data_IF_071159061451
#
_entry.id   IF_071159061451
#
_cell.length_a   1.000
_cell.length_b   1.000
_cell.length_c   1.000
_cell.angle_alpha   90.00
_cell.angle_beta   90.00
_cell.angle_gamma   90.00
#
_symmetry.space_group_name_H-M   'P 1'
#
loop_
_entity.id
_entity.type
_entity.pdbx_description
1 polymer ?
#
# COMPACT_ATOMS: atom_id res chain seq x y z
N UNK A 1 -6.68 1.89 1.16
CA UNK A 1 -7.97 1.51 0.87
C UNK A 1 -8.17 2.84 0.01
N UNK A 2 -8.91 3.32 -1.19
CA UNK A 2 -9.55 4.48 -1.52
C UNK A 2 -10.41 4.73 -0.87
N UNK A 3 -11.04 6.33 -1.19
CA UNK A 3 -12.10 6.98 -0.54
C UNK A 3 -13.51 6.50 -1.22
N UNK A 4 -14.45 6.56 -0.81
CA UNK A 4 -15.83 6.21 -1.53
C UNK A 4 -15.90 7.06 -2.64
N UNK A 5 -15.49 8.64 -2.40
CA UNK A 5 -15.71 9.37 -3.61
C UNK A 5 -14.61 9.24 -4.62
N UNK A 6 -14.24 8.74 -4.37
CA UNK A 6 -12.45 7.88 -5.39
C UNK A 6 -13.21 7.30 -6.58
N UNK A 7 -13.82 6.19 -5.61
CA UNK A 7 -14.99 4.60 -6.63
C UNK A 7 -15.99 5.47 -7.57
N UNK A 8 -16.76 6.40 -6.86
CA UNK A 8 -17.32 6.60 -7.38
C UNK A 8 -17.39 7.60 -8.31
N UNK A 9 -16.22 8.76 -8.05
CA UNK A 9 -16.24 9.42 -9.37
C UNK A 9 -15.41 8.42 -10.46
N UNK A 10 -14.78 7.49 -10.57
CA UNK A 10 -14.07 7.13 -11.03
C UNK A 10 -15.13 5.76 -11.99
N UNK A 11 -16.07 5.67 -11.38
CA UNK A 11 -17.04 4.61 -11.53
C UNK A 11 -18.30 5.78 -12.91
N UNK A 12 -18.44 6.72 -12.20
CA UNK A 12 -19.14 7.91 -13.11
C UNK A 12 -18.48 8.26 -14.08
N UNK A 13 -17.07 8.47 -14.40
CA UNK A 13 -16.36 9.25 -14.50
C UNK A 13 -16.01 7.97 -16.45
N UNK A 14 -16.20 6.64 -15.99
CA UNK A 14 -16.65 5.07 -17.02
C UNK A 14 -17.92 5.39 -17.98
N UNK A 15 -18.51 5.48 -16.61
CA UNK A 15 -20.40 4.93 -17.74
C UNK A 15 -20.49 6.07 -17.81
N UNK A 16 -20.27 7.60 -17.87
CA UNK A 16 -20.82 9.19 -18.23
C UNK A 16 -20.20 8.73 -19.75
N UNK A 17 -19.03 8.59 -20.13
CA UNK A 17 -18.81 8.53 -21.72
C UNK A 17 -20.04 8.67 -22.69
N UNK A 18 -20.10 9.93 -23.36
CA UNK A 18 -21.02 9.51 -24.69
C UNK A 18 -22.40 9.74 -24.10
N UNK A 19 -22.26 9.61 -22.43
CA UNK A 19 -24.23 10.12 -22.33
C UNK A 19 -24.59 11.06 -22.83
N UNK A 20 -25.61 11.62 -23.27
CA UNK A 20 -26.53 12.38 -23.25
C UNK A 20 -27.31 13.14 -21.95
N UNK A 21 -28.13 14.02 -22.10
CA UNK A 21 -28.57 14.59 -20.71
C UNK A 21 -29.64 13.89 -20.08
N UNK A 22 -30.32 13.12 -20.99
CA UNK A 22 -31.61 12.31 -20.66
C UNK A 22 -31.14 10.82 -19.65
N UNK A 23 -29.99 10.62 -20.71
CA UNK A 23 -29.01 9.53 -19.95
C UNK A 23 -28.43 10.17 -19.02
N UNK A 24 -28.35 11.02 -18.60
CA UNK A 24 -27.03 11.39 -17.06
C UNK A 24 -28.55 11.39 -16.25
N UNK A 25 -29.41 11.95 -16.72
CA UNK A 25 -31.09 12.33 -16.25
C UNK A 25 -31.30 10.45 -15.38
N UNK A 26 -31.23 9.59 -16.41
CA UNK A 26 -31.45 8.30 -16.01
C UNK A 26 -30.85 7.72 -14.84
N UNK A 27 -29.33 8.03 -15.27
CA UNK A 27 -28.53 7.39 -13.99
C UNK A 27 -28.40 8.02 -12.68
N UNK A 28 -29.11 9.47 -12.69
CA UNK A 28 -29.26 10.34 -11.30
C UNK A 28 -30.09 9.18 -10.75
N UNK A 29 -31.16 9.27 -11.43
CA UNK A 29 -32.89 8.41 -10.71
C UNK A 29 -32.19 7.21 -10.43
N UNK A 30 -31.25 6.21 -11.25
CA UNK A 30 -30.78 4.94 -10.58
C UNK A 30 -29.95 4.93 -9.49
N UNK A 31 -29.34 5.77 -9.15
CA UNK A 31 -27.95 5.88 -8.13
C UNK A 31 -29.05 6.10 -7.05
N UNK A 32 -29.96 6.98 -7.09
CA UNK A 32 -30.82 7.94 -5.94
C UNK A 32 -32.01 6.77 -5.41
N UNK A 33 -32.17 5.68 -6.36
CA UNK A 33 -32.94 4.74 -6.29
C UNK A 33 -32.35 3.40 -5.27
N UNK A 34 -30.92 2.98 -5.96
CA UNK A 34 -30.03 2.24 -5.34
C UNK A 34 -29.51 2.63 -4.00
N UNK A 35 -29.51 3.91 -4.04
CA UNK A 35 -28.85 5.01 -2.37
C UNK A 35 -30.49 4.18 -1.36
N UNK A 36 -31.21 4.88 -1.60
CA UNK A 36 -32.43 4.52 -1.03
C UNK A 36 -32.39 2.88 -0.42
N UNK A 37 -32.79 2.07 -1.29
CA UNK A 37 -32.27 0.67 -1.51
C UNK A 37 -31.30 0.12 -0.68
N UNK A 38 -30.26 0.72 -0.51
CA UNK A 38 -28.95 0.25 0.43
C UNK A 38 -28.94 0.86 1.45
N UNK A 39 -29.40 1.89 2.25
CA UNK A 39 -29.94 2.56 3.00
C UNK A 39 -30.92 1.53 3.93
N UNK A 40 -31.79 1.14 3.07
CA UNK A 40 -33.12 0.27 3.77
C UNK A 40 -32.74 -0.83 4.13
N UNK A 41 -31.93 -1.67 3.29
CA UNK A 41 -31.04 -2.98 4.03
C UNK A 41 -30.79 -2.90 5.38
N UNK A 42 -29.54 -1.50 5.70
CA UNK A 42 -29.36 -1.32 6.54
C UNK A 42 -29.94 -1.31 8.28
N UNK A 43 -31.16 -0.90 7.68
CA UNK A 43 -32.40 -0.81 8.63
C UNK A 43 -33.22 -2.02 8.65
N UNK A 44 -33.28 -2.90 7.71
CA UNK A 44 -33.84 -3.87 7.95
C UNK A 44 -33.31 -4.73 9.41
N UNK A 45 -34.29 -6.02 9.87
CA UNK A 45 -33.73 -6.55 10.53
C UNK A 45 -33.12 -7.48 10.14
N UNK A 46 -31.64 -7.49 10.38
CA UNK A 46 -30.65 -9.49 9.79
C UNK A 46 -31.25 -9.90 9.80
N UNK A 47 -31.94 -10.98 9.34
CA UNK A 47 -32.35 -12.70 9.39
C UNK A 47 -31.03 -13.33 9.43
N UNK A 48 -30.25 -13.25 10.69
CA UNK A 48 -29.20 -13.84 11.04
C UNK A 48 -28.97 -15.59 9.87
N UNK A 49 -28.02 -15.32 8.69
CA UNK A 49 -28.24 -16.57 8.18
C UNK A 49 -26.44 -16.57 7.71
N UNK A 50 -26.01 -17.56 8.46
CA UNK A 50 -24.59 -17.83 8.40
C UNK A 50 -23.35 -17.57 7.47
N UNK A 51 -23.30 -16.81 6.59
CA UNK A 51 -22.51 -16.34 5.63
C UNK A 51 -21.85 -14.63 5.57
N UNK A 52 -21.73 -14.54 6.91
CA UNK A 52 -21.03 -13.14 7.02
C UNK A 52 -19.23 -13.09 6.98
N UNK A 53 -18.91 -13.06 5.98
CA UNK A 53 -17.42 -13.12 5.19
C UNK A 53 -17.14 -13.30 4.02
N UNK A 54 -18.30 -12.83 2.76
CA UNK A 54 -17.99 -12.67 1.95
C UNK A 54 -18.22 -11.88 0.78
N UNK A 55 -19.42 -10.79 1.70
CA UNK A 55 -20.28 -9.86 0.98
C UNK A 55 -19.04 -8.55 1.10
N UNK A 56 -19.77 -7.87 0.04
CA UNK A 56 -19.36 -5.96 0.62
C UNK A 56 -19.87 -5.34 1.75
N UNK A 57 -18.98 -4.48 2.05
CA UNK A 57 -19.49 -4.09 3.78
C UNK A 57 -20.73 -3.31 3.30
N UNK A 58 -21.91 -3.54 3.85
CA UNK A 58 -23.48 -2.94 2.66
C UNK A 58 -22.99 -1.14 3.59
N UNK A 59 -22.83 -0.89 4.86
CA UNK A 59 -22.43 0.32 4.88
C UNK A 59 -21.35 1.02 4.30
N UNK A 60 -20.31 0.23 3.98
CA UNK A 60 -19.29 0.91 2.44
C UNK A 60 -20.19 0.94 1.28
N UNK A 61 -21.16 0.26 0.82
CA UNK A 61 -21.74 -0.11 -0.14
C UNK A 61 -22.93 0.75 -0.08
N UNK A 62 -23.42 1.56 1.01
CA UNK A 62 -24.58 2.90 0.88
C UNK A 62 -23.62 3.75 0.67
N UNK A 63 -22.28 4.23 1.55
CA UNK A 63 -21.86 5.30 1.11
C UNK A 63 -21.21 5.56 -0.56
N UNK A 64 -21.05 4.56 -0.95
CA UNK A 64 -20.23 4.69 -2.65
C UNK A 64 -21.47 4.64 -2.86
N UNK A 65 -22.96 4.04 -3.12
CA UNK A 65 -24.15 4.69 -3.66
C UNK A 65 -24.47 5.59 -3.54
N UNK A 66 -24.48 6.67 -2.23
CA UNK A 66 -24.56 8.34 -2.05
C UNK A 66 -23.42 9.10 -2.76
N UNK A 67 -22.27 8.50 -2.57
CA UNK A 67 -20.90 9.41 -3.39
C UNK A 67 -21.46 8.82 -5.14
N UNK A 68 -22.15 8.07 -5.11
CA UNK A 68 -22.50 8.31 -6.73
C UNK A 68 -23.29 9.09 -7.05
N UNK A 69 -24.38 8.97 -6.62
CA UNK A 69 -26.14 10.19 -6.64
C UNK A 69 -25.56 11.57 -6.54
N UNK A 70 -24.43 11.85 -5.66
CA UNK A 70 -23.86 12.88 -5.54
C UNK A 70 -23.05 13.26 -6.69
N UNK A 71 -22.41 12.88 -7.48
CA UNK A 71 -21.61 12.85 -8.63
C UNK A 71 -21.77 12.86 -9.87
N UNK A 72 -23.04 12.20 -10.26
CA UNK A 72 -23.93 12.05 -11.05
C UNK A 72 -25.10 13.41 -10.86
N UNK A 73 -25.64 13.72 -9.73
CA UNK A 73 -25.89 15.39 -9.98
C UNK A 73 -25.09 16.47 -10.35
N UNK A 74 -23.57 16.07 -9.68
CA UNK A 74 -22.56 17.18 -10.71
C UNK A 74 -22.75 17.27 -11.77
N UNK A 75 -22.84 16.25 -12.58
CA UNK A 75 -22.37 15.71 -13.96
C UNK A 75 -23.55 16.76 -14.28
N UNK A 76 -24.57 16.22 -14.49
CA UNK A 76 -26.15 16.79 -14.62
C UNK A 76 -25.53 18.52 -14.59
N UNK A 77 -25.84 18.72 -13.37
CA UNK A 77 -25.72 20.30 -13.26
C UNK A 77 -24.72 21.07 -14.13
N UNK A 78 -23.25 20.22 -14.42
CA UNK A 78 -22.47 20.95 -15.20
C UNK A 78 -22.93 20.75 -16.59
N UNK A 79 -23.43 19.85 -16.92
CA UNK A 79 -23.66 19.66 -18.60
C UNK A 79 -24.88 20.63 -18.84
N UNK A 80 -25.30 20.98 -18.45
CA UNK A 80 -26.74 21.98 -17.79
C UNK A 80 -26.16 23.56 -17.98
N UNK A 81 -25.20 23.78 -16.96
CA UNK A 81 -24.48 24.94 -17.01
C UNK A 81 -23.40 25.30 -18.63
N UNK A 82 -23.14 24.15 -19.31
CA UNK A 82 -22.01 24.52 -20.13
C UNK A 82 -22.60 24.05 -21.46
N UNK A 83 -24.12 24.05 -21.31
CA UNK A 83 -24.54 23.94 -22.82
C UNK A 83 -24.52 22.40 -23.43
N UNK A 84 -23.64 21.73 -22.80
CA UNK A 84 -23.21 20.05 -23.22
C UNK A 84 -24.19 19.51 -23.86
N UNK A 85 -24.31 18.85 -24.82
CA UNK A 85 -25.28 17.80 -25.41
C UNK A 85 -25.04 16.50 -25.23
N UNK A 86 -23.62 15.84 -24.83
CA UNK A 86 -23.00 14.50 -24.37
C UNK A 86 -22.17 15.00 -23.49
N UNK A 87 -21.94 14.23 -22.48
CA UNK A 87 -20.93 14.46 -21.35
C UNK A 87 -19.07 13.76 -22.10
N UNK A 88 -18.54 14.42 -21.66
CA UNK A 88 -17.34 13.87 -22.29
C UNK A 88 -16.25 14.22 -21.03
N UNK A 89 -15.92 13.07 -20.26
CA UNK A 89 -14.46 13.44 -18.66
C UNK A 89 -13.88 14.45 -19.03
N UNK A 90 -13.28 14.59 -20.65
CA UNK A 90 -11.95 15.71 -20.89
C UNK A 90 -12.31 17.00 -21.03
N UNK A 91 -13.55 17.62 -20.76
CA UNK A 91 -14.26 18.82 -21.45
C UNK A 91 -14.73 19.13 -19.53
N UNK A 92 -14.34 17.88 -18.32
CA UNK A 92 -14.73 18.24 -16.94
C UNK A 92 -13.29 18.04 -16.55
N UNK A 93 -12.93 19.73 -16.39
CA UNK A 93 -11.87 20.24 -15.94
C UNK A 93 -11.66 19.49 -14.50
N UNK A 94 -13.10 19.70 -13.15
CA UNK A 94 -12.26 19.08 -12.12
C UNK A 94 -12.61 18.28 -12.10
N UNK A 95 -13.45 16.93 -13.05
CA UNK A 95 -13.14 15.50 -12.40
C UNK A 95 -11.99 15.38 -13.25
N UNK A 96 -11.49 15.67 -14.35
CA UNK A 96 -9.88 15.53 -14.52
C UNK A 96 -8.74 15.49 -13.56
N UNK A 97 -9.08 16.71 -12.76
CA UNK A 97 -8.17 16.88 -12.07
C UNK A 97 -8.34 16.03 -10.90
N UNK A 98 -9.51 15.60 -10.03
CA UNK A 98 -9.77 14.64 -9.16
C UNK A 98 -9.14 13.17 -9.73
N UNK A 99 -9.21 12.96 -11.40
CA UNK A 99 -8.58 11.40 -11.96
C UNK A 99 -6.99 11.52 -11.27
N UNK A 100 -6.53 12.71 -12.02
CA UNK A 100 -4.97 12.71 -11.96
C UNK A 100 -4.37 12.45 -10.62
N UNK A 101 -5.00 13.15 -9.72
CA UNK A 101 -4.97 13.21 -7.99
C UNK A 101 -4.63 11.81 -7.79
N UNK A 102 -5.79 11.30 -8.23
CA UNK A 102 -5.95 9.35 -7.85
C UNK A 102 -4.86 8.93 -8.10
N UNK A 103 -4.38 9.21 -9.84
CA UNK A 103 -3.66 8.28 -10.31
C UNK A 103 -2.44 8.46 -9.99
N UNK A 104 -1.69 9.47 -9.72
CA UNK A 104 -0.88 9.93 -8.72
C UNK A 104 -0.32 9.59 -7.48
N UNK A 105 -1.60 9.67 -6.48
CA UNK A 105 -1.34 8.88 -4.81
C UNK A 105 -1.76 6.94 -5.73
N UNK A 106 -2.09 6.39 -6.64
CA UNK A 106 -1.94 4.99 -7.00
C UNK A 106 -0.40 4.56 -7.18
N UNK A 107 -0.09 5.32 -8.08
CA UNK A 107 1.25 5.71 -8.70
C UNK A 107 2.27 5.69 -7.82
N UNK A 108 1.89 7.08 -6.62
CA UNK A 108 2.90 7.22 -5.53
C UNK A 108 2.97 5.69 -4.41
N UNK A 109 2.01 5.43 -4.08
CA UNK A 109 1.43 4.11 -3.32
C UNK A 109 2.07 2.94 -4.06
N UNK A 110 1.98 2.58 -5.86
CA UNK A 110 2.79 1.14 -6.11
C UNK A 110 4.61 2.02 -5.69
N UNK A 111 4.67 2.77 -6.18
CA UNK A 111 6.71 3.06 -5.93
C UNK A 111 6.91 3.10 -4.60
N UNK A 112 6.14 3.27 -3.51
CA UNK A 112 6.25 3.08 -1.95
C UNK A 112 6.25 1.43 -1.50
N UNK A 113 5.69 0.56 -2.34
CA UNK A 113 5.55 -0.70 -1.95
C UNK A 113 6.75 -1.33 -2.38
N UNK A 114 6.98 -0.85 -3.99
CA UNK A 114 8.20 -1.88 -5.25
C UNK A 114 9.70 -1.09 -4.18
N UNK A 115 9.27 -0.16 -3.64
CA UNK A 115 10.88 0.46 -2.67
C UNK A 115 10.70 -0.54 -1.58
N UNK A 116 10.11 -0.91 -0.84
CA UNK A 116 9.88 -1.52 0.49
C UNK A 116 10.45 -2.85 0.16
N UNK A 117 9.82 -3.65 -1.12
CA UNK A 117 9.99 -4.95 -1.93
C UNK A 117 11.33 -5.12 -1.76
N UNK A 118 12.09 -4.04 -2.60
CA UNK A 118 13.34 -3.64 -2.98
C UNK A 118 14.31 -3.97 -1.66
N UNK A 119 13.73 -3.18 -0.60
CA UNK A 119 14.69 -3.21 0.81
C UNK A 119 14.65 -4.55 1.49
N UNK A 120 13.44 -5.05 1.11
CA UNK A 120 13.43 -6.44 1.81
C UNK A 120 14.14 -7.50 1.33
N UNK A 121 14.49 -7.39 -0.61
CA UNK A 121 15.06 -8.44 -1.05
C UNK A 121 16.63 -8.11 -1.03
N UNK A 122 17.10 -6.51 -0.58
CA UNK A 122 18.42 -6.15 -0.02
C UNK A 122 18.81 -6.93 1.05
N UNK A 123 17.95 -6.40 1.86
CA UNK A 123 18.27 -6.58 3.24
C UNK A 123 17.92 -8.60 3.39
N UNK A 124 17.12 -9.31 2.56
CA UNK A 124 17.45 -10.74 2.64
C UNK A 124 18.28 -11.60 1.96
N UNK A 125 19.52 -10.66 1.00
CA UNK A 125 20.31 -11.08 0.10
C UNK A 125 21.91 -10.76 0.48
N UNK A 126 21.45 -10.08 2.19
CA UNK A 126 22.57 -9.73 2.79
C UNK A 126 23.15 -10.66 3.64
N UNK A 127 24.27 -11.60 3.21
CA UNK A 127 24.66 -13.19 3.37
C UNK A 127 25.23 -12.71 4.89
N UNK A 128 23.99 -13.38 5.87
CA UNK A 128 24.22 -13.30 7.09
C UNK A 128 25.10 -14.67 7.65
N UNK A 129 26.33 -14.30 8.13
CA UNK A 129 27.28 -15.16 8.52
C UNK A 129 27.40 -15.29 10.44
N UNK A 130 26.48 -16.28 11.07
CA UNK A 130 26.47 -16.53 12.59
C UNK A 130 27.69 -16.92 12.80
N UNK A 131 28.48 -17.00 13.49
CA UNK A 131 29.31 -17.71 14.38
C UNK A 131 28.72 -17.79 16.03
N UNK A 132 28.79 -18.88 16.33
CA UNK A 132 28.47 -19.54 17.82
C UNK A 132 29.79 -19.96 18.37
N UNK A 133 30.08 -18.89 19.32
CA UNK A 133 31.40 -19.33 20.70
C UNK A 133 30.05 -19.69 21.54
N UNK A 134 31.29 -20.72 22.54
CA UNK A 134 31.14 -21.16 23.40
C UNK A 134 30.89 -20.00 24.71
N UNK A 135 30.30 -20.39 25.67
CA UNK A 135 29.96 -18.92 26.64
C UNK A 135 31.47 -18.49 27.62
N UNK A 136 32.75 -19.43 27.56
CA UNK A 136 33.55 -18.23 28.31
C UNK A 136 34.42 -18.03 27.17
N UNK A 137 34.74 -18.32 25.64
CA UNK A 137 35.05 -17.19 24.68
C UNK A 137 34.08 -16.30 24.57
N UNK A 138 32.88 -16.17 24.57
CA UNK A 138 32.14 -14.90 24.68
C UNK A 138 32.47 -14.19 25.75
N UNK A 139 32.47 -14.47 27.05
CA UNK A 139 32.80 -13.46 28.27
C UNK A 139 34.01 -13.02 27.82
N UNK A 140 35.36 -13.90 27.16
CA UNK A 140 37.22 -13.08 27.16
C UNK A 140 36.43 -12.47 26.11
N UNK A 141 35.69 -12.50 25.53
CA UNK A 141 35.72 -11.49 23.89
C UNK A 141 34.88 -10.02 24.11
N UNK A 142 34.09 -10.35 24.99
CA UNK A 142 33.18 -9.04 25.84
C UNK A 142 34.32 -8.45 26.32
N UNK A 143 35.10 -8.49 27.60
CA UNK A 143 36.18 -8.08 27.93
C UNK A 143 36.91 -6.99 27.00
N UNK A 144 37.72 -7.89 26.66
CA UNK A 144 38.33 -7.46 25.27
C UNK A 144 38.02 -6.46 24.65
N UNK A 145 36.92 -6.05 24.70
CA UNK A 145 36.40 -5.11 23.59
C UNK A 145 35.52 -4.09 24.23
N UNK A 146 35.29 -4.45 25.74
CA UNK A 146 34.92 -3.50 26.51
C UNK A 146 36.21 -2.33 27.12
N UNK A 147 37.64 -3.19 26.89
CA UNK A 147 39.14 -2.45 27.06
C UNK A 147 39.59 -1.84 25.80
N UNK A 148 38.95 -2.38 24.90
CA UNK A 148 39.83 -2.15 23.37
C UNK A 148 38.72 -0.59 23.16
N UNK A 149 37.38 -0.74 23.26
CA UNK A 149 36.30 0.01 22.76
C UNK A 149 36.17 -0.66 20.92
N UNK A 150 36.34 -1.40 20.82
CA UNK A 150 36.43 -2.55 19.60
C UNK A 150 34.69 -3.41 19.54
N UNK A 151 34.14 -3.16 18.65
CA UNK A 151 32.94 -4.23 18.79
C UNK A 151 33.48 -4.99 18.56
N UNK A 152 32.64 -6.61 18.98
CA UNK A 152 33.00 -7.97 18.60
C UNK A 152 33.07 -8.32 17.40
N UNK A 153 32.28 -7.87 16.16
CA UNK A 153 32.21 -7.56 15.10
C UNK A 153 33.71 -7.19 14.67
N UNK A 154 34.41 -6.51 14.70
CA UNK A 154 35.81 -5.76 14.45
C UNK A 154 37.01 -6.47 15.07
N UNK A 155 36.71 -7.03 16.24
CA UNK A 155 37.35 -8.09 17.06
C UNK A 155 37.61 -9.39 16.22
N UNK A 156 36.70 -10.36 15.97
CA UNK A 156 36.72 -11.19 15.09
C UNK A 156 36.93 -10.96 13.63
N UNK A 157 37.11 -10.29 12.91
CA UNK A 157 37.54 -9.67 11.87
C UNK A 157 38.86 -9.74 12.04
N UNK A 158 39.85 -8.92 12.62
CA UNK A 158 41.01 -8.77 12.89
C UNK A 158 41.79 -10.04 13.29
N UNK A 159 41.27 -10.85 14.18
CA UNK A 159 41.85 -12.24 14.37
C UNK A 159 41.27 -13.06 13.31
N UNK A 160 40.60 -13.08 12.29
CA UNK A 160 40.21 -13.51 11.05
C UNK A 160 41.58 -13.34 9.84
N UNK A 161 41.84 -12.18 10.18
CA UNK A 161 42.68 -11.44 9.12
C UNK A 161 44.40 -11.98 9.80
N UNK A 162 44.52 -12.53 10.87
CA UNK A 162 45.83 -12.76 11.43
C UNK A 162 45.70 -14.75 11.20
N UNK A 163 44.56 -15.08 11.68
CA UNK A 163 44.47 -16.62 11.35
C UNK A 163 45.02 -16.92 9.54
N UNK A 164 46.22 -18.30 9.50
CA UNK A 164 46.80 -18.23 8.29
C UNK A 164 46.62 -20.27 8.14
N UNK A 165 46.25 -21.04 7.45
CA UNK A 165 45.27 -21.75 7.37
C UNK A 165 46.39 -22.28 6.41
N UNK A 166 47.17 -23.34 6.78
CA UNK A 166 48.37 -24.20 6.16
C UNK A 166 47.50 -25.17 4.86
N UNK A 167 48.25 -25.61 4.21
CA UNK A 167 47.80 -26.99 3.20
C UNK A 167 47.57 -28.03 3.81
N UNK A 168 47.76 -28.16 5.18
CA UNK A 168 47.32 -29.16 5.48
C UNK A 168 46.19 -29.38 6.42
N UNK A 169 45.77 -27.98 6.41
CA UNK A 169 44.31 -27.63 7.06
C UNK A 169 44.50 -27.14 8.74
N UNK A 170 45.70 -27.12 8.83
CA UNK A 170 46.21 -26.80 10.30
C UNK A 170 46.03 -24.69 10.11
N UNK A 171 44.85 -24.82 10.89
CA UNK A 171 44.79 -23.08 11.31
C UNK A 171 45.77 -22.95 12.33
N UNK A 172 46.85 -21.59 12.53
CA UNK A 172 47.77 -21.23 12.76
C UNK A 172 47.88 -19.33 12.87
N UNK A 173 47.73 -18.84 13.90
CA UNK A 173 47.75 -17.49 14.64
C UNK A 173 48.65 -17.12 15.15
N UNK A 174 49.30 -15.76 14.98
CA UNK A 174 50.28 -15.26 15.23
C UNK A 174 50.03 -14.56 17.12
N UNK A 175 50.84 -13.92 17.63
CA UNK A 175 50.27 -12.92 18.46
C UNK A 175 49.45 -12.17 18.28
N UNK A 176 48.38 -12.30 19.40
CA UNK A 176 47.26 -10.78 18.63
C UNK A 176 47.38 -9.62 19.91
N UNK A 177 47.40 -8.94 19.33
CA UNK A 177 47.28 -7.60 20.25
C UNK A 177 45.94 -6.62 19.22
N UNK A 178 44.97 -6.47 19.75
CA UNK A 178 43.46 -5.63 18.95
C UNK A 178 43.91 -4.17 18.80
N UNK A 179 43.60 -3.74 17.57
CA UNK A 179 44.35 -2.16 17.79
C UNK A 179 42.58 -1.41 16.82
#
# INVERSE_FOLDING_TARGET
MWAVQDVARDAVRRQGVGLDREQVADKVAEAARRERETREQLRAPVAVSGLQGLGEDPERLAAVWQARHGEWRRVAALMDLEGWPVYSPEHDVQGSAWARERDARRDGALARHAAWQQEQRDARDELQAHVWLSADVSRRLREICARTGLRPEQLLAQLADQARLAEDGTLTAGPFAPR
#
